data_IF_098373543844
#
_entry.id   IF_098373543844
#
_cell.length_a   1.000
_cell.length_b   1.000
_cell.length_c   1.000
_cell.angle_alpha   90.00
_cell.angle_beta   90.00
_cell.angle_gamma   90.00
#
_symmetry.space_group_name_H-M   'P 1'
#
loop_
_entity.id
_entity.type
_entity.pdbx_description
1 polymer ?
#
# COMPACT_ATOMS: atom_id res chain seq x y z
N UNK A 1 -40.53 -81.82 38.29
CA UNK A 1 -39.71 -80.83 39.69
C UNK A 1 -38.86 -80.08 38.45
N UNK A 2 -39.14 -78.78 38.43
CA UNK A 2 -38.95 -77.95 37.34
C UNK A 2 -37.75 -76.34 38.12
N UNK A 3 -36.98 -76.40 38.28
CA UNK A 3 -36.18 -75.29 38.50
C UNK A 3 -36.07 -74.06 37.36
N UNK A 4 -37.27 -73.14 37.96
CA UNK A 4 -36.24 -71.99 37.02
C UNK A 4 -35.39 -71.38 37.20
N UNK A 5 -34.36 -70.69 36.30
CA UNK A 5 -33.47 -70.34 37.12
C UNK A 5 -33.40 -68.60 36.37
N UNK A 6 -33.15 -67.76 37.31
CA UNK A 6 -33.65 -66.13 36.97
C UNK A 6 -31.94 -65.67 36.40
N UNK A 7 -32.35 -65.29 35.60
CA UNK A 7 -31.17 -64.24 34.69
C UNK A 7 -31.08 -62.85 35.11
N UNK A 8 -30.71 -62.64 35.68
CA UNK A 8 -30.57 -61.12 35.82
C UNK A 8 -29.41 -60.17 35.08
N UNK A 9 -30.42 -59.36 33.84
CA UNK A 9 -30.05 -58.88 33.10
C UNK A 9 -28.93 -57.77 33.73
N UNK A 10 -27.32 -57.27 34.30
CA UNK A 10 -26.93 -56.39 33.97
C UNK A 10 -26.96 -55.25 33.20
N UNK A 11 -27.99 -53.79 32.73
CA UNK A 11 -28.06 -53.16 32.06
C UNK A 11 -26.40 -51.66 32.76
N UNK A 12 -25.50 -52.04 31.80
CA UNK A 12 -24.15 -50.92 31.88
C UNK A 12 -24.90 -49.86 31.06
N UNK A 13 -25.11 -48.70 31.91
CA UNK A 13 -25.58 -47.70 31.80
C UNK A 13 -23.65 -46.66 31.45
N UNK A 14 -23.39 -46.82 30.14
CA UNK A 14 -22.69 -46.39 29.69
C UNK A 14 -22.63 -44.36 30.21
N UNK A 15 -21.82 -43.60 30.78
CA UNK A 15 -21.54 -42.89 30.73
C UNK A 15 -21.02 -42.14 29.64
N UNK A 16 -21.76 -41.82 28.78
CA UNK A 16 -21.31 -41.02 27.81
C UNK A 16 -20.28 -39.48 28.53
N UNK A 17 -19.35 -39.69 28.34
CA UNK A 17 -19.02 -38.42 28.98
C UNK A 17 -18.70 -37.67 27.83
N UNK A 18 -19.02 -36.18 27.88
CA UNK A 18 -19.10 -35.03 26.75
C UNK A 18 -17.73 -35.37 26.26
N UNK A 19 -17.43 -35.39 25.07
CA UNK A 19 -16.34 -35.22 24.54
C UNK A 19 -15.74 -33.58 24.99
N UNK A 20 -14.81 -33.07 25.63
CA UNK A 20 -14.37 -31.60 25.62
C UNK A 20 -14.38 -31.55 24.14
N UNK A 21 -14.67 -30.43 23.40
CA UNK A 21 -14.73 -30.04 22.05
C UNK A 21 -13.27 -29.59 22.63
N UNK A 22 -12.39 -29.87 21.77
CA UNK A 22 -10.94 -29.12 21.25
C UNK A 22 -11.57 -28.04 20.59
N UNK A 23 -11.45 -26.86 21.75
CA UNK A 23 -11.27 -25.81 21.37
C UNK A 23 -10.80 -25.57 20.09
N UNK A 24 -11.07 -25.63 18.78
CA UNK A 24 -10.43 -25.18 17.10
C UNK A 24 -9.59 -23.91 17.60
N UNK A 25 -8.20 -23.95 17.71
CA UNK A 25 -7.47 -22.49 17.79
C UNK A 25 -7.87 -21.73 16.32
N UNK A 26 -8.01 -20.44 16.58
CA UNK A 26 -8.51 -19.85 15.91
C UNK A 26 -7.14 -19.67 14.35
N UNK A 27 -7.66 -19.49 13.62
CA UNK A 27 -6.43 -19.07 12.38
C UNK A 27 -5.66 -17.87 12.67
N UNK A 28 -4.66 -17.85 12.71
CA UNK A 28 -3.40 -16.48 13.04
C UNK A 28 -3.17 -15.72 12.05
N UNK A 29 -3.49 -14.11 11.74
CA UNK A 29 -3.64 -13.90 10.83
C UNK A 29 -2.69 -12.49 11.51
N UNK A 30 -1.23 -12.40 10.72
CA UNK A 30 -0.07 -11.55 11.27
C UNK A 30 0.07 -10.40 10.68
N UNK A 31 0.15 -8.83 10.84
CA UNK A 31 0.08 -7.98 10.00
C UNK A 31 1.65 -7.43 10.27
N UNK A 32 2.11 -6.67 9.24
CA UNK A 32 3.45 -6.07 9.74
C UNK A 32 3.08 -4.82 9.27
N UNK A 33 3.31 -3.43 9.85
CA UNK A 33 3.22 -2.42 9.08
C UNK A 33 4.14 -1.62 9.96
N UNK A 34 4.71 -0.42 8.41
CA UNK A 34 6.18 0.29 9.02
C UNK A 34 5.38 2.02 9.83
N UNK A 35 4.44 2.29 9.92
CA UNK A 35 3.50 3.10 10.57
C UNK A 35 3.83 3.30 11.64
N UNK A 36 3.79 4.01 12.82
CA UNK A 36 3.00 4.14 14.20
C UNK A 36 1.49 3.48 14.20
N UNK A 37 1.33 2.95 15.61
CA UNK A 37 -0.20 2.57 15.65
C UNK A 37 -0.99 3.45 15.57
N UNK A 38 -0.96 4.77 15.75
CA UNK A 38 -1.80 6.55 16.00
C UNK A 38 -1.67 6.57 14.65
N UNK A 39 -1.03 6.47 13.64
CA UNK A 39 -0.56 7.00 12.30
C UNK A 39 -2.08 7.45 11.66
N UNK A 40 -2.28 8.60 10.88
CA UNK A 40 -3.36 8.67 10.15
C UNK A 40 -3.18 7.85 8.86
N UNK A 41 -2.51 7.59 8.44
CA UNK A 41 -2.34 6.02 7.52
C UNK A 41 -2.83 5.01 7.78
N UNK A 42 -3.38 4.02 9.08
CA UNK A 42 -3.62 3.23 9.05
C UNK A 42 -5.25 3.32 8.87
N UNK A 43 -5.73 4.44 9.00
CA UNK A 43 -7.13 4.77 8.46
C UNK A 43 -7.39 4.35 7.12
N UNK A 44 -6.22 4.05 5.93
CA UNK A 44 -6.54 3.82 5.01
C UNK A 44 -5.97 2.51 4.19
N UNK A 45 -5.24 1.83 5.18
CA UNK A 45 -5.15 0.80 4.97
C UNK A 45 -5.66 -0.19 6.03
N UNK A 46 -5.35 -0.50 7.07
CA UNK A 46 -5.88 -1.28 8.08
C UNK A 46 -7.52 -1.37 8.13
N UNK A 47 -7.57 -0.51 8.46
CA UNK A 47 -9.02 -0.08 8.88
C UNK A 47 -9.98 -0.67 7.64
N UNK A 48 -10.05 -0.34 6.14
CA UNK A 48 -10.88 -0.64 5.12
C UNK A 48 -10.36 -2.34 5.19
N UNK A 49 -9.02 -3.06 5.57
CA UNK A 49 -9.20 -4.28 5.10
C UNK A 49 -9.79 -5.07 6.23
N UNK A 50 -9.72 -4.32 7.56
CA UNK A 50 -10.04 -5.21 8.45
C UNK A 50 -11.35 -5.01 8.47
N UNK A 51 -12.19 -3.97 8.32
CA UNK A 51 -13.58 -3.76 7.56
C UNK A 51 -14.39 -4.56 6.53
N UNK A 52 -13.32 -4.93 5.71
CA UNK A 52 -13.36 -6.18 4.44
C UNK A 52 -13.46 -7.26 5.16
N UNK A 53 -12.41 -7.65 5.93
CA UNK A 53 -12.00 -9.01 6.77
C UNK A 53 -13.55 -9.59 7.55
N UNK A 54 -14.03 -8.45 8.66
CA UNK A 54 -15.01 -8.84 8.67
C UNK A 54 -16.42 -9.03 8.36
N UNK A 55 -16.70 -8.28 7.44
CA UNK A 55 -17.51 -8.68 6.21
C UNK A 55 -17.40 -10.22 5.74
N UNK A 56 -16.48 -10.69 5.43
CA UNK A 56 -16.49 -11.78 4.86
C UNK A 56 -16.08 -13.20 6.07
N UNK A 57 -16.51 -12.47 7.43
CA UNK A 57 -16.83 -13.57 8.13
C UNK A 57 -15.58 -13.88 9.33
N UNK A 58 -14.65 -13.25 9.13
CA UNK A 58 -13.43 -13.41 9.87
C UNK A 58 -13.21 -12.13 10.98
N UNK A 59 -14.06 -12.16 12.16
CA UNK A 59 -14.06 -11.47 12.99
C UNK A 59 -13.24 -11.64 13.71
N UNK A 60 -12.09 -10.29 14.55
CA UNK A 60 -11.46 -10.54 15.52
C UNK A 60 -11.34 -11.07 16.84
N UNK A 61 -11.05 -11.88 17.34
CA UNK A 61 -11.20 -12.93 18.59
C UNK A 61 -12.41 -13.50 18.62
N UNK A 62 -13.37 -13.75 17.45
CA UNK A 62 -13.98 -14.93 17.56
C UNK A 62 -13.89 -15.93 16.45
N UNK A 63 -13.46 -15.52 15.21
CA UNK A 63 -13.69 -16.28 14.20
C UNK A 63 -11.85 -16.02 13.59
N UNK A 64 -10.84 -15.62 13.65
CA UNK A 64 -9.77 -14.99 13.36
C UNK A 64 -8.88 -14.12 14.75
N UNK A 65 -7.83 -14.64 15.22
CA UNK A 65 -6.76 -14.12 15.76
C UNK A 65 -5.96 -13.45 14.98
N UNK A 66 -5.69 -11.74 15.56
CA UNK A 66 -4.89 -10.56 14.62
C UNK A 66 -3.76 -10.65 15.58
N UNK A 67 -2.44 -10.57 14.95
CA UNK A 67 -1.63 -9.76 15.40
C UNK A 67 -0.92 -9.07 14.79
N UNK A 68 -0.66 -7.66 15.29
CA UNK A 68 -0.14 -6.28 14.75
C UNK A 68 1.28 -6.07 15.36
N UNK A 69 2.27 -5.98 14.34
CA UNK A 69 3.49 -5.02 14.90
C UNK A 69 3.96 -3.70 14.37
N UNK A 70 4.05 -3.05 14.80
CA UNK A 70 3.88 -1.28 13.89
C UNK A 70 6.10 -0.72 13.83
N UNK A 71 6.54 -0.41 12.95
CA UNK A 71 8.02 -0.06 13.02
C UNK A 71 7.90 1.40 13.26
N UNK A 72 6.93 2.00 13.84
CA UNK A 72 6.89 3.18 14.21
C UNK A 72 7.73 3.97 13.13
N UNK A 73 7.38 4.14 12.23
CA UNK A 73 8.11 4.72 11.00
C UNK A 73 9.80 4.38 10.83
N UNK A 74 10.21 3.23 11.42
CA UNK A 74 11.66 3.22 11.13
C UNK A 74 11.64 1.70 10.79
N UNK A 75 12.11 1.96 9.70
CA UNK A 75 11.97 1.01 8.10
C UNK A 75 13.34 0.05 8.99
N UNK A 76 14.54 0.53 9.77
CA UNK A 76 15.42 -0.47 10.26
C UNK A 76 14.82 -1.78 11.14
N UNK A 77 13.50 -1.14 11.92
CA UNK A 77 12.81 -2.19 12.94
C UNK A 77 12.36 -3.55 12.03
N UNK A 78 11.73 -3.34 10.97
CA UNK A 78 11.24 -4.33 9.99
C UNK A 78 11.47 -5.43 10.09
N UNK A 79 12.97 -5.65 9.68
CA UNK A 79 13.32 -7.14 9.70
C UNK A 79 13.28 -7.83 11.20
N UNK A 80 13.77 -7.45 12.02
CA UNK A 80 13.28 -7.97 13.62
C UNK A 80 11.70 -8.55 14.14
N UNK A 81 10.60 -7.33 13.38
CA UNK A 81 9.35 -7.46 13.99
C UNK A 81 8.63 -8.51 13.07
N UNK A 82 9.56 -8.79 11.22
CA UNK A 82 9.07 -9.74 10.67
C UNK A 82 9.39 -11.13 11.02
N UNK A 83 10.64 -11.18 11.57
CA UNK A 83 11.22 -12.35 12.53
C UNK A 83 9.92 -12.80 13.34
N UNK A 84 9.48 -12.01 14.38
CA UNK A 84 8.51 -11.94 15.56
C UNK A 84 7.46 -12.80 14.95
N UNK A 85 6.87 -12.01 13.88
CA UNK A 85 5.86 -12.81 13.24
C UNK A 85 5.42 -13.77 13.00
N UNK A 86 6.90 -14.17 12.10
CA UNK A 86 7.23 -15.67 11.76
C UNK A 86 7.25 -16.74 12.72
N UNK A 87 7.55 -16.25 13.57
CA UNK A 87 7.97 -17.13 14.81
C UNK A 87 6.52 -17.66 15.58
N UNK A 88 5.71 -17.17 15.39
CA UNK A 88 3.90 -17.29 15.70
C UNK A 88 3.31 -17.85 15.42
N UNK A 89 4.17 -18.39 14.09
CA UNK A 89 3.21 -19.34 12.68
C UNK A 89 2.12 -18.56 11.98
N UNK A 90 1.82 -18.38 12.01
CA UNK A 90 0.36 -17.43 11.59
C UNK A 90 0.26 -18.40 9.77
N UNK A 91 -1.29 -18.26 9.93
CA UNK A 91 -1.40 -18.70 8.53
C UNK A 91 -1.27 -18.35 7.30
N UNK A 92 -1.44 -16.98 7.78
CA UNK A 92 -1.22 -15.53 6.67
C UNK A 92 -0.73 -13.99 6.99
N UNK A 93 0.57 -13.96 6.75
CA UNK A 93 0.84 -12.79 6.80
C UNK A 93 0.63 -11.42 6.01
N UNK A 94 0.17 -10.60 6.43
CA UNK A 94 -0.33 -9.08 5.92
C UNK A 94 0.78 -8.19 5.74
N UNK A 95 1.13 -7.31 5.18
CA UNK A 95 1.61 -6.00 4.67
C UNK A 95 1.16 -5.24 4.08
N UNK A 96 1.79 -4.26 4.03
CA UNK A 96 1.50 -2.83 3.14
C UNK A 96 2.49 -1.68 2.97
N UNK A 97 3.28 -1.85 2.10
CA UNK A 97 4.68 -0.94 1.24
C UNK A 97 5.50 -1.78 0.81
N UNK A 98 6.11 -1.61 -0.14
CA UNK A 98 7.93 -2.18 -0.07
C UNK A 98 8.76 -2.75 0.65
N UNK A 99 8.80 -1.96 1.77
CA UNK A 99 10.25 -2.17 2.46
C UNK A 99 9.05 -3.26 3.51
N UNK A 100 8.19 -3.15 3.68
CA UNK A 100 7.40 -4.37 4.82
C UNK A 100 7.67 -5.71 4.34
N UNK A 101 6.90 -5.34 3.26
CA UNK A 101 6.59 -6.73 1.69
C UNK A 101 7.90 -7.47 1.64
N UNK A 102 9.35 -6.78 1.37
CA UNK A 102 10.37 -7.16 1.40
C UNK A 102 11.36 -7.76 2.73
N UNK A 103 11.07 -7.31 3.80
CA UNK A 103 11.28 -7.91 5.10
C UNK A 103 10.22 -9.09 5.72
N UNK A 104 9.31 -8.82 5.22
CA UNK A 104 8.53 -10.27 5.57
C UNK A 104 8.79 -11.45 4.76
N UNK A 105 9.14 -10.99 3.66
CA UNK A 105 9.61 -12.29 2.08
C UNK A 105 10.78 -13.11 2.87
N UNK A 106 11.61 -12.10 3.33
CA UNK A 106 13.01 -12.27 4.01
C UNK A 106 13.04 -13.25 4.96
N UNK A 107 12.06 -13.15 6.05
CA UNK A 107 11.76 -13.86 7.44
C UNK A 107 11.11 -15.25 6.77
N UNK A 108 10.51 -15.22 5.96
CA UNK A 108 9.61 -16.85 5.58
C UNK A 108 9.26 -17.05 3.84
N UNK A 109 9.84 -18.41 3.17
CA UNK A 109 9.56 -18.64 2.25
C UNK A 109 8.20 -19.86 2.07
N UNK A 110 7.52 -19.73 3.37
CA UNK A 110 6.51 -20.44 3.37
C UNK A 110 4.92 -20.44 3.49
N UNK A 111 5.16 -19.62 4.76
CA UNK A 111 4.15 -18.80 5.33
C UNK A 111 3.65 -17.81 4.02
N UNK A 112 2.50 -18.06 3.50
CA UNK A 112 1.72 -16.98 2.70
C UNK A 112 1.67 -15.90 2.96
N UNK A 113 2.26 -15.07 2.26
CA UNK A 113 2.22 -13.42 2.38
C UNK A 113 1.30 -12.71 1.38
N UNK A 114 0.47 -12.44 1.84
CA UNK A 114 -0.76 -11.05 1.29
C UNK A 114 0.02 -9.68 0.93
N UNK A 115 0.88 -9.07 0.40
CA UNK A 115 0.96 -7.48 0.10
C UNK A 115 -0.09 -6.76 -0.67
N UNK A 116 -0.99 -5.80 0.53
CA UNK A 116 -1.66 -4.70 -0.04
C UNK A 116 -0.80 -4.09 -0.20
N UNK A 117 -1.22 -2.14 -0.74
CA UNK A 117 -0.05 -1.58 -1.71
C UNK A 117 1.09 -1.50 -1.33
N UNK A 118 1.91 -2.17 -2.60
CA UNK A 118 2.89 -1.78 -2.87
C UNK A 118 3.57 -1.69 -4.37
N UNK A 119 5.06 -0.96 -4.23
CA UNK A 119 5.59 -1.00 -5.82
C UNK A 119 5.60 -2.11 -7.00
N UNK A 120 5.11 -1.81 -7.69
CA UNK A 120 5.24 -2.70 -8.71
C UNK A 120 6.36 -3.92 -9.44
N UNK A 121 7.69 -3.21 -8.96
CA UNK A 121 8.75 -4.00 -9.60
C UNK A 121 9.60 -4.96 -7.50
N UNK A 122 9.07 -4.20 -6.43
CA UNK A 122 9.61 -4.88 -5.73
C UNK A 122 8.31 -6.53 -5.54
N UNK A 123 7.00 -6.20 -5.81
CA UNK A 123 6.20 -7.11 -6.27
C UNK A 123 6.33 -8.31 -7.15
N UNK A 124 7.02 -7.73 -8.35
CA UNK A 124 7.76 -8.82 -9.04
C UNK A 124 8.47 -9.86 -8.28
N UNK A 125 9.88 -8.75 -8.40
CA UNK A 125 11.15 -9.68 -7.20
C UNK A 125 10.82 -10.30 -6.69
N UNK A 126 9.78 -10.47 -5.89
CA UNK A 126 9.26 -11.09 -4.67
C UNK A 126 8.23 -11.94 -5.13
N UNK A 127 7.55 -12.02 -6.10
CA UNK A 127 6.63 -12.93 -6.77
C UNK A 127 7.37 -14.21 -7.58
N UNK A 128 8.81 -13.94 -8.10
CA UNK A 128 9.44 -14.88 -8.89
C UNK A 128 9.58 -14.79 -10.52
N UNK A 129 8.62 -14.79 -10.88
CA UNK A 129 8.54 -14.67 -11.85
C UNK A 129 7.76 -13.76 -12.92
N UNK A 130 6.14 -13.80 -12.45
CA UNK A 130 5.24 -13.09 -13.35
C UNK A 130 4.25 -12.76 -11.72
N UNK A 131 3.72 -11.47 -12.55
CA UNK A 131 2.10 -10.60 -11.60
C UNK A 131 1.43 -11.78 -12.08
N UNK A 132 0.85 -12.34 -13.20
CA UNK A 132 -0.21 -13.42 -13.28
C UNK A 132 0.10 -14.68 -12.72
N UNK A 133 1.09 -15.19 -12.41
CA UNK A 133 1.05 -16.51 -11.95
C UNK A 133 2.65 -16.46 -10.68
N UNK A 134 2.48 -15.84 -9.68
CA UNK A 134 3.41 -15.81 -8.87
C UNK A 134 3.85 -17.72 -8.35
N UNK A 135 5.33 -17.72 -8.31
CA UNK A 135 6.01 -19.06 -7.92
C UNK A 135 6.43 -18.97 -6.66
N UNK A 136 6.22 -18.08 -5.72
CA UNK A 136 6.88 -17.70 -4.52
C UNK A 136 5.62 -17.87 -3.77
N UNK A 137 5.75 -17.72 -2.46
CA UNK A 137 4.79 -17.61 -0.91
C UNK A 137 3.90 -15.77 -1.29
N UNK A 138 4.64 -15.32 -1.97
CA UNK A 138 3.61 -13.95 -2.01
C UNK A 138 3.00 -13.74 -3.44
N UNK A 139 1.64 -13.52 -2.54
CA UNK A 139 0.76 -12.13 -3.95
C UNK A 139 0.25 -11.03 -3.01
N UNK A 140 -0.56 -10.05 -4.27
CA UNK A 140 -0.90 -9.21 -3.44
C UNK A 140 -1.49 -8.19 -4.71
N UNK A 141 -1.09 -6.59 -4.22
CA UNK A 141 -1.61 -5.51 -5.41
C UNK A 141 -0.84 -4.54 -5.50
N UNK A 142 -1.03 -4.04 -6.62
CA UNK A 142 0.33 -3.18 -6.92
C UNK A 142 -0.48 -1.58 -6.53
N UNK A 143 0.46 -1.00 -6.35
CA UNK A 143 0.14 0.58 -5.59
C UNK A 143 0.74 1.65 -7.39
N UNK A 144 2.00 1.25 -6.80
CA UNK A 144 2.96 2.24 -7.63
C UNK A 144 3.67 1.41 -8.93
N UNK A 145 3.79 2.32 -9.95
CA UNK A 145 4.71 1.81 -11.07
C UNK A 145 5.19 2.89 -12.01
N UNK A 146 6.17 2.92 -12.94
CA UNK A 146 6.40 3.47 -13.67
C UNK A 146 5.57 4.11 -14.65
N UNK A 147 4.90 3.66 -15.12
CA UNK A 147 3.50 3.44 -16.08
C UNK A 147 2.58 4.67 -15.45
N UNK A 148 2.03 3.99 -14.12
CA UNK A 148 0.91 4.89 -13.93
C UNK A 148 1.40 6.24 -12.67
N UNK A 149 3.27 6.02 -12.55
CA UNK A 149 3.86 8.17 -12.23
C UNK A 149 3.69 8.76 -14.02
N UNK A 150 4.22 7.93 -14.82
CA UNK A 150 4.20 8.38 -16.10
C UNK A 150 3.28 9.26 -16.43
N UNK A 151 1.99 8.54 -16.16
CA UNK A 151 0.45 9.40 -16.47
C UNK A 151 0.45 10.47 -15.70
N UNK A 152 0.59 10.23 -14.45
CA UNK A 152 0.61 11.96 -13.58
C UNK A 152 1.19 12.68 -13.74
N UNK A 153 2.53 12.66 -14.53
CA UNK A 153 3.36 13.60 -15.09
C UNK A 153 3.41 13.79 -16.08
N UNK A 154 2.75 13.14 -17.19
CA UNK A 154 1.83 13.65 -18.59
C UNK A 154 0.70 14.79 -18.22
N UNK A 155 -0.30 14.76 -17.28
CA UNK A 155 -0.88 15.49 -16.50
C UNK A 155 -0.52 16.73 -16.09
N UNK A 156 0.42 17.01 -15.26
CA UNK A 156 1.85 17.81 -14.83
C UNK A 156 2.16 18.70 -16.19
N UNK A 157 2.41 18.19 -16.85
CA UNK A 157 3.23 18.82 -18.24
C UNK A 157 1.69 19.17 -19.09
N UNK A 158 0.53 18.78 -19.56
CA UNK A 158 -0.67 19.24 -19.55
C UNK A 158 -1.23 20.45 -19.36
N UNK A 159 -0.93 20.31 -17.91
CA UNK A 159 -1.45 21.53 -17.09
C UNK A 159 -0.19 22.46 -17.05
N UNK A 160 0.97 22.28 -17.10
CA UNK A 160 2.16 23.15 -17.18
C UNK A 160 2.53 22.96 -18.34
N UNK A 161 2.09 23.66 -19.50
CA UNK A 161 2.75 23.77 -21.00
C UNK A 161 4.37 24.16 -20.43
N UNK A 162 4.65 25.11 -19.93
CA UNK A 162 6.42 25.72 -20.01
C UNK A 162 7.05 25.32 -19.41
N UNK A 163 6.45 24.16 -18.43
CA UNK A 163 7.74 23.85 -17.71
C UNK A 163 8.59 22.64 -18.65
N UNK A 164 9.96 22.65 -17.78
CA UNK A 164 10.93 22.20 -18.60
C UNK A 164 11.77 21.34 -17.98
N UNK A 165 11.40 21.61 -16.46
CA UNK A 165 12.58 20.99 -15.31
C UNK A 165 11.90 20.49 -14.62
N UNK A 166 11.53 19.67 -14.25
CA UNK A 166 10.15 19.21 -13.30
C UNK A 166 11.11 17.99 -12.19
N UNK A 167 10.82 18.58 -11.43
CA UNK A 167 11.45 17.90 -9.68
C UNK A 167 11.00 16.78 -9.47
N UNK A 168 11.75 15.50 -9.39
CA UNK A 168 11.03 14.33 -9.05
C UNK A 168 11.38 14.03 -7.50
N UNK A 169 10.67 13.95 -6.59
CA UNK A 169 10.85 13.41 -4.91
C UNK A 169 10.90 12.39 -4.82
N UNK A 170 12.46 11.43 -4.41
CA UNK A 170 12.53 10.22 -4.29
C UNK A 170 13.18 9.96 -3.16
N UNK A 171 12.26 8.44 -2.49
CA UNK A 171 12.70 8.21 -1.16
C UNK A 171 13.91 6.81 -1.67
N UNK A 172 15.60 7.07 -1.59
CA UNK A 172 16.37 5.96 -1.79
C UNK A 172 16.74 5.01 -1.17
N UNK A 173 15.65 5.21 -0.03
CA UNK A 173 15.58 3.23 1.02
C UNK A 173 14.18 3.17 0.38
N UNK A 174 13.42 3.39 -0.26
CA UNK A 174 12.43 2.86 -1.02
C UNK A 174 12.59 1.95 -1.86
N UNK A 175 12.60 0.35 -1.86
CA UNK A 175 12.71 -0.34 -3.15
C UNK A 175 12.66 -0.36 -4.43
N UNK A 176 11.01 0.24 -4.50
CA UNK A 176 10.31 0.38 -5.36
C UNK A 176 10.70 1.70 -6.34
N UNK A 177 11.85 2.71 -6.12
CA UNK A 177 12.33 3.94 -6.26
C UNK A 177 13.31 4.21 -6.23
N UNK A 178 14.18 2.60 -6.35
CA UNK A 178 15.75 2.65 -6.61
C UNK A 178 16.17 3.08 -8.15
N UNK A 179 15.14 2.80 -9.08
CA UNK A 179 16.16 3.06 -10.48
C UNK A 179 14.73 4.36 -10.87
N UNK A 180 14.30 4.72 -10.23
CA UNK A 180 13.35 6.19 -10.31
C UNK A 180 14.41 7.73 -10.22
N UNK A 181 14.18 8.54 -11.32
CA UNK A 181 13.23 9.01 -11.87
C UNK A 181 13.68 8.19 -13.34
N UNK A 182 13.18 6.81 -14.25
CA UNK A 182 13.65 6.94 -15.76
C UNK A 182 11.78 6.92 -16.13
N UNK A 183 11.29 7.89 -16.78
CA UNK A 183 10.06 7.96 -17.43
C UNK A 183 10.70 7.38 -18.86
N UNK A 184 10.43 6.00 -18.67
CA UNK A 184 10.79 5.33 -19.81
C UNK A 184 9.22 5.02 -20.85
N UNK A 185 8.55 6.18 -21.11
CA UNK A 185 7.40 6.26 -21.65
C UNK A 185 8.02 6.73 -22.74
N UNK A 186 8.04 6.43 -24.08
CA UNK A 186 8.21 7.31 -25.15
C UNK A 186 7.72 8.55 -25.31
N UNK A 187 6.40 8.86 -24.88
CA UNK A 187 5.47 9.61 -24.37
C UNK A 187 6.29 10.74 -23.71
N UNK A 188 6.80 10.87 -22.92
CA UNK A 188 7.66 11.60 -21.60
C UNK A 188 9.16 11.86 -23.01
N UNK A 189 9.88 11.07 -23.37
CA UNK A 189 11.06 11.56 -24.59
C UNK A 189 11.06 12.52 -25.34
N UNK A 190 9.57 13.23 -26.02
CA UNK A 190 9.39 14.07 -26.95
C UNK A 190 9.04 15.22 -26.28
N UNK A 191 8.79 15.53 -24.85
CA UNK A 191 8.27 16.23 -24.14
C UNK A 191 9.30 17.56 -23.61
N UNK A 192 10.65 17.56 -24.55
CA UNK A 192 11.26 18.65 -23.90
C UNK A 192 11.49 18.74 -22.35
N UNK A 193 11.00 17.86 -21.80
CA UNK A 193 11.07 18.15 -20.22
C UNK A 193 12.75 17.31 -19.49
N UNK A 194 13.11 18.23 -18.80
CA UNK A 194 14.23 17.65 -18.28
C UNK A 194 13.98 17.46 -16.40
N UNK A 195 14.01 16.13 -16.39
CA UNK A 195 13.71 15.78 -14.88
C UNK A 195 15.51 16.10 -13.92
N UNK A 196 14.47 16.15 -12.42
CA UNK A 196 15.46 16.75 -11.72
C UNK A 196 15.18 15.93 -10.51
N UNK A 197 16.38 15.17 -10.12
CA UNK A 197 16.18 13.71 -9.02
C UNK A 197 16.56 14.45 -7.71
N UNK A 198 15.34 14.87 -7.04
CA UNK A 198 15.28 15.30 -5.62
C UNK A 198 15.20 14.09 -4.44
N UNK A 199 15.78 14.06 -3.50
CA UNK A 199 16.13 12.80 -2.47
C UNK A 199 15.79 12.89 -1.11
N UNK A 200 14.98 12.45 -0.39
CA UNK A 200 14.51 12.78 0.45
C UNK A 200 14.09 11.45 1.45
N UNK A 201 14.37 11.19 2.74
CA UNK A 201 13.81 9.69 2.98
C UNK A 201 12.88 10.41 4.59
N UNK A 202 12.57 11.12 4.55
CA UNK A 202 11.58 11.94 5.28
C UNK A 202 11.67 13.25 6.21
N UNK A 203 11.62 13.40 6.85
CA UNK A 203 11.03 14.55 7.94
C UNK A 203 12.37 15.27 7.79
N UNK A 204 13.60 14.78 7.83
CA UNK A 204 15.16 15.10 8.60
C UNK A 204 15.73 15.46 7.23
N UNK A 205 15.13 15.21 6.63
CA UNK A 205 16.28 15.98 5.08
C UNK A 205 15.42 15.85 3.71
N UNK A 206 14.36 16.51 4.06
CA UNK A 206 13.17 16.76 2.80
C UNK A 206 13.45 18.17 3.04
N UNK A 207 13.95 19.01 3.52
CA UNK A 207 14.17 20.68 3.92
C UNK A 207 15.67 20.61 2.39
N UNK A 208 16.73 19.85 2.56
CA UNK A 208 17.61 19.79 2.08
C UNK A 208 17.02 19.38 0.88
N UNK A 209 16.20 18.70 0.15
CA UNK A 209 15.98 18.19 -1.20
C UNK A 209 14.82 19.95 -1.69
N UNK A 210 14.12 20.78 -1.16
CA UNK A 210 13.62 21.29 -1.46
C UNK A 210 14.62 22.70 -1.91
N UNK A 211 15.64 22.69 -0.79
CA UNK A 211 16.81 23.53 -0.74
C UNK A 211 17.57 23.51 -2.39
N UNK A 212 17.52 22.33 -2.72
CA UNK A 212 18.33 21.55 -3.80
C UNK A 212 17.26 21.87 -4.72
N UNK A 213 15.71 21.62 -5.10
CA UNK A 213 14.72 22.06 -6.15
C UNK A 213 15.07 23.24 -6.31
N UNK A 214 14.95 24.53 -5.60
CA UNK A 214 14.76 25.82 -5.46
C UNK A 214 15.89 25.73 -6.35
N UNK A 215 17.58 25.91 -5.70
CA UNK A 215 18.98 25.80 -6.47
C UNK A 215 18.47 25.73 -8.14
N UNK A 216 17.97 24.12 -8.41
CA UNK A 216 18.09 23.72 -9.69
C UNK A 216 16.79 24.31 -10.79
N UNK A 217 16.10 25.41 -10.42
CA UNK A 217 15.06 26.32 -10.74
C UNK A 217 14.04 25.30 -11.13
N UNK A 218 13.02 24.35 -10.90
CA UNK A 218 12.20 23.62 -10.91
C UNK A 218 11.30 24.19 -11.40
N UNK A 219 10.26 23.80 -12.67
CA UNK A 219 8.99 24.47 -12.99
C UNK A 219 7.95 24.16 -12.39
N UNK A 220 8.01 22.68 -11.73
CA UNK A 220 7.11 22.05 -11.34
C UNK A 220 7.54 20.55 -10.20
N UNK A 221 6.66 20.21 -9.65
CA UNK A 221 7.51 18.83 -9.07
C UNK A 221 6.25 17.73 -9.19
N UNK A 222 6.33 16.85 -9.31
CA UNK A 222 6.17 15.41 -9.24
C UNK A 222 6.81 14.55 -7.96
N UNK A 223 5.63 14.01 -7.12
CA UNK A 223 5.82 13.52 -5.61
C UNK A 223 4.80 12.08 -6.04
N UNK A 224 5.81 10.90 -6.01
CA UNK A 224 5.56 9.69 -6.39
C UNK A 224 4.79 9.26 -4.90
N UNK A 225 3.50 8.14 -4.83
CA UNK A 225 3.04 7.70 -3.75
C UNK A 225 4.08 6.99 -3.31
N UNK A 226 4.87 7.14 -2.18
CA UNK A 226 5.40 6.76 -0.34
C UNK A 226 5.16 6.96 0.88
N UNK A 227 5.69 6.02 1.78
CA UNK A 227 5.40 5.95 3.00
C UNK A 227 5.92 7.14 3.72
N UNK A 228 7.20 7.67 3.29
CA UNK A 228 7.79 8.49 4.33
C UNK A 228 7.35 10.10 3.73
N UNK A 229 7.31 10.43 2.36
CA UNK A 229 7.40 11.13 1.63
C UNK A 229 5.76 11.84 1.23
N UNK A 230 5.10 11.36 0.66
CA UNK A 230 3.63 11.23 -0.20
C UNK A 230 2.77 11.06 1.20
N UNK A 231 2.83 10.13 2.30
CA UNK A 231 1.73 9.60 2.76
C UNK A 231 1.84 10.58 3.99
N UNK A 232 3.17 11.10 4.67
CA UNK A 232 3.53 11.51 5.58
C UNK A 232 3.11 12.82 5.50
N UNK A 233 2.10 13.26 6.80
CA UNK A 233 1.36 14.60 6.83
C UNK A 233 2.80 16.23 6.92
N UNK A 234 3.89 15.79 7.93
CA UNK A 234 4.34 16.49 7.92
C UNK A 234 5.88 16.95 7.04
N UNK A 235 5.80 15.89 6.21
CA UNK A 235 6.37 16.36 4.64
C UNK A 235 5.67 16.72 3.90
N UNK A 236 4.45 16.07 3.45
CA UNK A 236 3.64 16.67 2.65
C UNK A 236 3.36 18.62 3.15
N UNK A 237 3.44 18.79 4.37
CA UNK A 237 2.66 19.67 4.50
C UNK A 237 4.41 21.02 4.20
N UNK A 238 5.42 20.25 4.38
CA UNK A 238 6.47 21.28 4.19
C UNK A 238 6.79 21.21 2.52
N UNK A 239 6.53 20.41 1.65
CA UNK A 239 6.33 20.07 0.31
C UNK A 239 5.54 21.07 -0.25
N UNK A 240 4.33 21.37 -0.05
CA UNK A 240 3.14 22.22 -0.08
C UNK A 240 3.65 23.79 0.44
N UNK A 241 4.32 23.82 1.24
CA UNK A 241 4.48 25.21 2.30
C UNK A 241 5.42 25.93 0.35
N UNK A 242 6.54 24.70 0.53
CA UNK A 242 7.50 25.09 -0.50
C UNK A 242 6.46 25.80 -1.99
N UNK A 243 6.12 24.70 -2.27
CA UNK A 243 5.28 24.77 -3.41
C UNK A 243 4.72 26.26 -3.41
N UNK A 244 4.20 26.43 -2.72
CA UNK A 244 3.28 28.14 -2.60
C UNK A 244 4.05 29.23 -2.37
N UNK A 245 4.99 29.06 -1.66
CA UNK A 245 6.59 30.19 -1.74
C UNK A 245 7.14 30.52 -2.70
N UNK A 246 7.18 29.33 -3.40
CA UNK A 246 8.18 29.67 -4.89
C UNK A 246 7.25 29.35 -6.17
N UNK A 247 6.19 29.53 -5.56
CA UNK A 247 5.23 29.40 -6.76
C UNK A 247 5.19 28.05 -8.11
N UNK A 248 5.30 27.08 -7.26
CA UNK A 248 5.99 25.91 -8.24
C UNK A 248 4.46 24.55 -7.67
N UNK A 249 3.79 24.42 -8.92
CA UNK A 249 2.90 23.90 -9.24
C UNK A 249 3.43 22.13 -8.61
N UNK A 250 2.29 21.58 -7.93
CA UNK A 250 2.85 20.18 -8.02
C UNK A 250 1.68 18.93 -8.36
N UNK A 251 1.91 17.99 -8.99
CA UNK A 251 1.83 16.75 -8.87
C UNK A 251 1.77 15.54 -8.15
N UNK A 252 0.91 14.90 -7.43
CA UNK A 252 1.24 13.24 -6.98
C UNK A 252 0.45 12.36 -7.51
N UNK A 253 1.05 11.22 -6.96
CA UNK A 253 0.47 9.82 -7.47
C UNK A 253 -0.26 9.54 -6.15
N UNK A 254 -0.17 10.16 -4.30
CA UNK A 254 -1.24 10.28 -3.55
C UNK A 254 -2.39 10.85 -3.78
N UNK A 255 -3.12 10.85 -3.41
CA UNK A 255 -4.21 11.64 -3.69
C UNK A 255 -4.62 13.10 -2.79
N UNK A 256 -4.27 12.34 -1.56
CA UNK A 256 -4.13 13.61 -0.68
C UNK A 256 -3.27 14.97 -1.13
N UNK A 257 -2.35 14.69 -1.58
CA UNK A 257 -1.68 16.38 -2.01
C UNK A 257 -2.80 17.20 -2.88
N UNK A 258 -3.20 16.62 -3.94
CA UNK A 258 -4.26 17.66 -4.40
C UNK A 258 -5.23 18.03 -3.42
N UNK A 259 -6.17 17.60 -2.10
CA UNK A 259 -6.82 18.00 -1.43
C UNK A 259 -6.20 18.82 -0.07
N UNK A 260 -5.13 18.91 -0.07
CA UNK A 260 -4.24 19.67 0.55
C UNK A 260 -3.57 20.90 -0.24
N UNK A 261 -4.13 20.95 -1.44
CA UNK A 261 -3.73 21.91 -1.73
C UNK A 261 -3.04 22.13 -3.27
N UNK A 262 -2.00 21.02 -3.62
CA UNK A 262 -1.25 20.41 -4.37
C UNK A 262 -2.06 20.87 -6.26
N UNK A 263 -1.90 21.52 -7.11
CA UNK A 263 -2.69 21.48 -8.31
C UNK A 263 -3.22 19.85 -8.67
N UNK A 264 -2.59 18.78 -8.99
CA UNK A 264 -3.18 18.00 -9.07
C UNK A 264 -2.83 16.25 -8.36
N UNK A 265 -3.95 15.66 -8.34
CA UNK A 265 -3.16 13.77 -7.99
C UNK A 265 -3.83 13.43 -8.93
N UNK A 266 -3.57 12.12 -9.31
CA UNK A 266 -3.47 10.86 -9.88
C UNK A 266 -3.11 9.64 -9.11
N UNK A 267 -4.28 8.53 -8.55
CA UNK A 267 -3.40 7.82 -7.79
C UNK A 267 -4.68 6.58 -7.95
N UNK A 268 -4.60 5.13 -7.86
CA UNK A 268 -5.33 4.30 -7.51
C UNK A 268 -5.78 4.80 -5.80
N UNK A 269 -7.10 4.19 -5.41
CA UNK A 269 -7.91 4.44 -4.29
C UNK A 269 -7.00 3.07 -3.16
N UNK A 270 -6.35 3.45 -2.48
CA UNK A 270 -5.81 2.61 -1.28
C UNK A 270 -6.63 2.18 -0.12
N UNK A 271 -7.65 3.04 -0.02
CA UNK A 271 -8.58 1.66 0.73
C UNK A 271 -9.65 0.57 -0.21
N UNK A 272 -9.89 0.98 -1.17
CA UNK A 272 -10.25 -0.44 -2.50
C UNK A 272 -9.24 -1.16 -2.39
N UNK A 273 -7.91 -1.59 -2.74
CA UNK A 273 -6.79 -1.89 -2.67
C UNK A 273 -6.75 -2.88 -1.30
N UNK A 274 -6.72 -1.99 -0.02
CA UNK A 274 -7.22 -2.56 1.39
C UNK A 274 -8.02 -3.61 1.28
N UNK A 275 -9.34 -3.29 0.99
CA UNK A 275 -10.45 -4.12 0.98
C UNK A 275 -10.94 -5.31 0.32
N UNK A 276 -9.36 -5.32 -1.09
CA UNK A 276 -9.85 -6.61 -2.09
C UNK A 276 -8.28 -7.11 -1.71
N UNK A 277 -7.41 -6.61 -0.70
CA UNK A 277 -6.49 -7.58 -0.10
C UNK A 277 -7.31 -8.50 1.04
N UNK A 278 -7.94 -8.15 1.66
CA UNK A 278 -9.18 -8.63 2.65
C UNK A 278 -9.11 -9.97 2.08
N UNK A 279 -9.83 -10.09 0.43
CA UNK A 279 -10.48 -11.20 0.22
C UNK A 279 -9.42 -12.40 -0.47
N UNK A 280 -7.65 -11.87 -0.67
CA UNK A 280 -7.13 -12.59 -0.86
C UNK A 280 -6.54 -13.46 0.51
N UNK A 281 -6.45 -12.47 1.76
CA UNK A 281 -6.35 -13.24 2.73
C UNK A 281 -7.61 -14.30 3.20
N UNK A 282 -9.03 -14.02 3.09
CA UNK A 282 -9.89 -15.14 3.18
C UNK A 282 -9.51 -16.15 2.42
N UNK A 283 -9.68 -15.84 0.83
CA UNK A 283 -9.19 -17.31 0.28
C UNK A 283 -8.09 -18.04 0.63
N UNK A 284 -7.22 -17.59 1.34
CA UNK A 284 -5.81 -18.26 1.87
C UNK A 284 -5.85 -19.14 3.31
N UNK A 285 -6.78 -18.58 4.09
CA UNK A 285 -7.47 -19.09 5.01
C UNK A 285 -8.46 -20.19 4.77
N UNK A 286 -9.12 -20.23 3.38
CA UNK A 286 -10.15 -21.41 3.30
C UNK A 286 -8.92 -22.11 2.04
N UNK A 287 -8.22 -22.36 1.99
CA UNK A 287 -7.02 -22.76 1.49
C UNK A 287 -6.24 -22.82 -0.12
N UNK A 288 -6.41 -21.69 -0.26
CA UNK A 288 -6.17 -21.13 -1.51
C UNK A 288 -4.44 -20.43 -1.57
N UNK A 289 -3.37 -21.06 -2.56
CA UNK A 289 -2.05 -20.89 -2.66
C UNK A 289 -2.16 -19.38 -2.60
N UNK A 290 -0.71 -19.10 -2.70
CA UNK A 290 -0.44 -17.44 -3.40
C UNK A 290 -0.37 -17.71 -4.46
N UNK A 291 0.30 -18.51 -5.20
CA UNK A 291 0.35 -18.82 -6.72
C UNK A 291 -0.92 -19.22 -7.75
N UNK A 292 -1.73 -19.52 -6.82
CA UNK A 292 -3.47 -19.67 -7.11
C UNK A 292 -3.98 -17.80 -7.43
N UNK A 293 -3.26 -16.83 -6.85
CA UNK A 293 -3.90 -15.84 -6.86
C UNK A 293 -2.63 -14.62 -7.69
N UNK A 294 -3.21 -13.89 -8.48
CA UNK A 294 -2.08 -13.05 -9.37
C UNK A 294 -2.33 -12.10 -8.13
N UNK A 295 -0.77 -11.31 -8.91
CA UNK A 295 -0.96 -10.06 -8.25
C UNK A 295 -1.72 -9.33 -9.64
N UNK A 296 -2.49 -8.87 -8.65
CA UNK A 296 -3.15 -7.27 -9.36
C UNK A 296 -2.44 -5.86 -9.90
N UNK A 297 -3.11 -5.46 -10.50
CA UNK A 297 -2.52 -4.15 -11.29
C UNK A 297 -4.11 -3.56 -10.09
N UNK A 298 -3.97 -1.82 -10.24
CA UNK A 298 -4.97 -0.88 -9.81
C UNK A 298 -5.87 -1.22 -11.33
N UNK A 299 -6.73 -1.23 -11.53
CA UNK A 299 -8.45 -1.25 -12.42
C UNK A 299 -8.69 -0.26 -12.77
N UNK A 300 -8.84 1.12 -11.19
CA UNK A 300 -9.21 2.45 -11.40
C UNK A 300 -8.55 3.11 -10.78
N UNK A 301 -8.27 4.19 -11.05
CA UNK A 301 -7.41 5.78 -10.64
C UNK A 301 -8.61 6.92 -10.41
N UNK A 302 -8.21 7.98 -9.38
CA UNK A 302 -9.01 8.59 -9.06
C UNK A 302 -8.24 9.94 -9.47
N UNK A 303 -8.81 10.73 -10.56
CA UNK A 303 -7.97 12.06 -10.82
C UNK A 303 -8.60 13.18 -9.81
N UNK A 304 -7.76 14.00 -9.39
CA UNK A 304 -8.12 15.28 -8.76
C UNK A 304 -7.63 16.63 -9.09
N UNK A 305 -8.52 17.04 -9.66
CA UNK A 305 -7.56 18.85 -9.95
C UNK A 305 -8.33 20.12 -9.13
N UNK A 306 -7.24 20.30 -8.62
CA UNK A 306 -7.61 21.60 -7.56
C UNK A 306 -7.76 23.07 -8.49
N UNK A 307 -8.66 23.73 -8.58
CA UNK A 307 -8.64 24.83 -9.49
C UNK A 307 -8.48 25.79 -8.26
N UNK A 308 -8.55 25.86 -6.89
CA UNK A 308 -8.10 26.99 -6.46
C UNK A 308 -6.75 26.86 -6.34
N UNK A 309 -5.84 25.99 -6.51
CA UNK A 309 -4.63 25.86 -6.73
C UNK A 309 -3.88 26.40 -7.92
N UNK A 310 -4.68 26.04 -9.23
CA UNK A 310 -4.64 26.50 -10.08
C UNK A 310 -4.59 28.28 -10.31
N UNK A 311 -5.68 28.83 -9.48
CA UNK A 311 -5.89 30.13 -9.41
C UNK A 311 -4.37 30.89 -8.51
N UNK A 312 -4.10 30.09 -7.53
CA UNK A 312 -3.13 31.21 -7.15
C UNK A 312 -1.63 30.78 -7.68
N UNK A 313 -1.89 30.12 -8.64
CA UNK A 313 -0.73 29.85 -9.78
C UNK A 313 -0.55 30.77 -10.49
N UNK A 314 -1.68 31.32 -11.00
CA UNK A 314 -2.09 31.67 -12.09
C UNK A 314 -2.22 31.16 -13.13
N UNK A 315 -2.28 29.70 -13.13
CA UNK A 315 -2.72 28.89 -13.85
C UNK A 315 -3.97 28.42 -14.47
N UNK A 316 -4.43 28.67 -16.06
CA UNK A 316 -5.35 27.87 -16.31
C UNK A 316 -5.41 26.61 -16.58
N UNK A 317 -6.09 25.91 -16.17
CA UNK A 317 -6.14 24.68 -16.26
C UNK A 317 -7.00 23.83 -17.73
N UNK A 318 -6.16 23.01 -18.51
CA UNK A 318 -7.42 22.90 -19.77
C UNK A 318 -8.36 22.15 -19.47
N UNK A 319 -9.73 22.14 -20.17
CA UNK A 319 -10.45 21.81 -20.20
C UNK A 319 -10.63 20.13 -20.27
N UNK A 320 -9.93 19.54 -21.32
CA UNK A 320 -9.33 18.08 -21.37
C UNK A 320 -9.10 17.69 -19.63
N UNK A 321 -8.49 18.21 -19.26
CA UNK A 321 -8.24 17.70 -17.40
C UNK A 321 -9.13 17.92 -16.71
N UNK A 322 -10.06 18.97 -16.72
CA UNK A 322 -10.98 19.22 -15.83
C UNK A 322 -12.38 18.36 -16.25
N UNK A 323 -12.46 17.96 -17.55
CA UNK A 323 -13.18 16.73 -17.74
C UNK A 323 -13.23 15.39 -17.58
N UNK A 324 -11.57 15.16 -17.71
CA UNK A 324 -11.19 13.27 -16.69
C UNK A 324 -11.40 13.61 -15.45
N UNK A 325 -11.34 15.12 -14.65
CA UNK A 325 -10.76 14.97 -13.17
C UNK A 325 -12.52 13.97 -13.01
N UNK A 326 -12.05 13.19 -11.87
CA UNK A 326 -13.39 12.73 -10.97
C UNK A 326 -13.88 13.86 -9.97
N UNK A 327 -12.44 14.27 -9.17
CA UNK A 327 -12.71 15.07 -8.39
C UNK A 327 -12.40 16.58 -8.42
N UNK A 328 -13.13 17.72 -8.77
CA UNK A 328 -12.65 19.02 -9.07
C UNK A 328 -12.96 19.63 -7.71
N UNK A 329 -11.98 20.66 -7.06
CA UNK A 329 -11.59 21.53 -5.61
C UNK A 329 -11.93 22.79 -6.58
N UNK A 330 -12.77 23.50 -5.53
CA UNK A 330 -13.30 24.85 -6.50
C UNK A 330 -12.88 25.69 -5.26
#
# INVERSE_FOLDING_TARGET
>A
MGRRQFLLALTATGLIRPSQGQQQKLPLLAILSPASRNAQVLGFVNRPFKEALAKLGYEPGQTIEIVERFADNDESRLPALAAELVALQPRVLFTNTSAAATAVAGATRTIPIVVGPAGERVLIELAGVSLARPTANVTGFVLTSAAIDSKGIAMLIEAVPVARRIGLLVNPRNPGMTDYPAPQNAALGGSGVTFVRLEATGVSDIDAALTKASAQRIDALFVPDDSHLAANPAVRERVLRFARGARVPIASSHLTYARDGALLAMGPSIPVIAARAAGYVAKILEGARPADLPIELPSTFTTIVNLKAAKALGLTIPQSLRTRADEVIE
#
